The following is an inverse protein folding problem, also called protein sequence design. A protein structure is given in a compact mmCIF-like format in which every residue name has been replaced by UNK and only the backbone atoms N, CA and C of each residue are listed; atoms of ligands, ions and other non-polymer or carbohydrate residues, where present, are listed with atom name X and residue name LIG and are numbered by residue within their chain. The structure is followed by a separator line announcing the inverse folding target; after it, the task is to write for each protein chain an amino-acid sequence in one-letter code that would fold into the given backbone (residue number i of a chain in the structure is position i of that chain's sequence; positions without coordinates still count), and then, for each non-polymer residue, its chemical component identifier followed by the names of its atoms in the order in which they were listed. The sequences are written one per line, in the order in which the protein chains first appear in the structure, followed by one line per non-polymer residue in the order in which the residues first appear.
data_IF_642777364343
#
_entry.id   IF_642777364343
#
_cell.length_a   1.000
_cell.length_b   1.000
_cell.length_c   1.000
_cell.angle_alpha   90.00
_cell.angle_beta   90.00
_cell.angle_gamma   90.00
#
_symmetry.space_group_name_H-M   'P 1'
#
loop_
_entity.id
_entity.type
_entity.pdbx_description
1 polymer ?
#
# COMPACT_ATOMS: atom_id res chain seq x y z
N UNK A 1 -3.13 3.38 4.33
CA UNK A 1 -4.11 3.42 4.03
C UNK A 1 -5.13 2.26 3.84
N UNK A 2 -6.25 1.57 3.95
CA UNK A 2 -7.41 0.84 3.92
C UNK A 2 -8.54 1.27 3.07
N UNK A 3 -8.16 0.70 1.68
CA UNK A 3 -9.57 0.98 0.50
C UNK A 3 -10.21 0.01 -0.04
N UNK A 4 -9.92 -1.24 0.42
CA UNK A 4 -10.45 -2.56 0.18
C UNK A 4 -10.39 -2.63 -1.79
N UNK A 5 -9.08 -2.17 -2.14
CA UNK A 5 -8.92 -2.24 -3.61
C UNK A 5 -9.59 -1.28 -4.24
N UNK A 6 -9.76 0.05 -4.14
CA UNK A 6 -10.39 0.66 -4.82
C UNK A 6 -9.25 1.65 -5.82
N UNK A 7 -8.71 1.32 -6.98
CA UNK A 7 -8.05 1.72 -7.52
C UNK A 7 -8.03 3.36 -7.65
N UNK A 8 -8.97 3.98 -7.69
CA UNK A 8 -8.83 5.58 -7.61
C UNK A 8 -8.73 6.08 -6.10
N UNK A 9 -8.80 5.48 -5.28
CA UNK A 9 -8.40 5.67 -3.85
C UNK A 9 -6.84 5.48 -3.95
N UNK A 10 -6.29 4.61 -4.46
CA UNK A 10 -4.89 4.25 -4.73
C UNK A 10 -3.91 5.45 -5.11
N UNK A 11 -5.00 5.27 -6.67
CA UNK A 11 -4.47 6.96 -7.55
C UNK A 11 -4.44 7.74 -6.88
N UNK A 12 -5.32 8.59 -5.72
CA UNK A 12 -5.48 9.90 -5.29
C UNK A 12 -4.86 9.75 -3.92
N UNK A 13 -3.95 9.39 -3.74
CA UNK A 13 -2.83 9.10 -2.55
C UNK A 13 -1.53 9.21 -3.36
N UNK A 14 -1.23 8.46 -4.25
CA UNK A 14 0.00 8.53 -5.48
C UNK A 14 0.53 9.86 -5.45
N UNK A 15 -1.25 10.62 -6.10
CA UNK A 15 -0.57 12.01 -6.76
C UNK A 15 -0.98 13.03 -5.47
N UNK A 16 -1.60 12.77 -4.09
CA UNK A 16 -1.00 13.84 -2.72
C UNK A 16 0.52 13.43 -2.94
N UNK A 17 1.16 12.10 -2.57
CA UNK A 17 2.31 12.06 -2.79
C UNK A 17 3.33 12.28 -3.37
N UNK A 18 2.90 12.85 -4.91
CA UNK A 18 3.39 13.23 -5.89
C UNK A 18 3.83 14.76 -5.65
N UNK A 19 2.60 15.45 -5.10
CA UNK A 19 2.66 17.02 -5.03
C UNK A 19 3.28 17.14 -4.21
N UNK A 20 3.12 16.38 -2.41
CA UNK A 20 4.02 16.61 -1.59
C UNK A 20 5.54 16.73 -1.82
N UNK A 21 6.04 15.42 -2.24
CA UNK A 21 7.69 15.13 -2.75
C UNK A 21 8.11 16.71 -3.97
N UNK A 22 7.22 17.16 -4.78
CA UNK A 22 7.33 18.58 -5.81
C UNK A 22 7.82 19.49 -4.53
N UNK A 23 6.82 19.72 -3.81
CA UNK A 23 6.57 20.52 -2.97
C UNK A 23 7.47 20.90 -1.89
N UNK A 24 7.93 19.91 -1.09
CA UNK A 24 9.30 19.82 -0.87
C UNK A 24 10.42 19.35 -0.36
N UNK A 25 10.57 18.78 -2.04
CA UNK A 25 12.14 17.87 -2.38
C UNK A 25 11.48 17.33 -2.00
N UNK A 26 11.17 16.24 -0.84
CA UNK A 26 11.29 14.96 -0.04
C UNK A 26 10.70 13.79 -0.91
N UNK A 27 11.52 12.73 -1.42
CA UNK A 27 11.56 12.09 -2.04
C UNK A 27 11.12 10.58 -0.60
N UNK A 28 9.70 10.02 -1.03
CA UNK A 28 9.46 9.01 -0.59
C UNK A 28 10.25 7.66 -0.83
N UNK A 29 10.67 6.96 0.30
CA UNK A 29 11.27 5.88 -0.31
C UNK A 29 10.39 4.53 -0.96
N UNK A 30 10.20 4.69 -1.92
CA UNK A 30 8.91 3.94 -2.25
C UNK A 30 10.12 2.51 -2.34
N UNK A 31 10.69 1.57 -1.90
CA UNK A 31 11.10 0.31 -1.65
C UNK A 31 10.63 -0.02 -0.59
N UNK A 32 10.46 1.03 0.83
CA UNK A 32 9.75 0.86 2.02
C UNK A 32 8.13 0.78 1.99
N UNK A 33 7.95 1.68 0.82
CA UNK A 33 6.44 1.92 0.61
C UNK A 33 5.87 0.83 -0.41
N UNK A 34 5.15 0.18 1.20
CA UNK A 34 4.63 -1.22 0.86
C UNK A 34 3.35 -1.32 0.35
N UNK A 35 2.66 -1.95 -0.60
CA UNK A 35 1.20 -2.13 -0.97
C UNK A 35 0.69 -3.45 -0.19
N UNK A 36 -0.24 -3.57 1.10
CA UNK A 36 -0.79 -5.19 1.25
C UNK A 36 -2.18 -5.17 0.63
N UNK A 37 -2.58 -6.04 -0.06
CA UNK A 37 -3.45 -6.88 -0.94
C UNK A 37 -4.04 -7.74 -0.15
N UNK A 38 -4.76 -8.16 1.27
CA UNK A 38 -5.02 -9.27 1.69
C UNK A 38 -6.25 -9.72 1.23
N UNK A 39 -6.75 -10.20 0.73
CA UNK A 39 -8.50 -10.75 0.27
C UNK A 39 -8.86 -10.10 -1.26
N UNK A 40 -8.36 -9.66 -1.98
CA UNK A 40 -8.55 -9.44 -3.08
C UNK A 40 -8.17 -10.44 -4.30
N UNK A 41 -9.12 -10.32 -5.35
CA UNK A 41 -8.92 -11.18 -6.61
C UNK A 41 -7.93 -10.63 -7.42
N UNK A 42 -7.59 -11.96 -8.01
CA UNK A 42 -6.15 -11.68 -8.93
C UNK A 42 -5.91 -10.86 -9.90
N UNK A 43 -6.98 -10.50 -10.46
CA UNK A 43 -7.35 -9.35 -11.49
C UNK A 43 -7.17 -7.77 -10.85
N UNK A 44 -7.65 -7.75 -9.81
CA UNK A 44 -7.33 -6.66 -9.44
C UNK A 44 -6.16 -6.75 -8.96
N UNK A 45 -5.42 -7.20 -8.72
CA UNK A 45 -4.07 -7.33 -8.25
C UNK A 45 -3.32 -7.01 -9.67
N UNK A 46 -3.76 -7.75 -10.30
CA UNK A 46 -2.81 -7.00 -11.47
C UNK A 46 -3.08 -5.56 -12.00
N UNK A 47 -3.82 -5.19 -12.35
CA UNK A 47 -4.05 -4.12 -12.44
C UNK A 47 -3.59 -2.94 -11.23
N UNK A 48 -3.61 -3.41 -10.20
CA UNK A 48 -2.30 -2.68 -8.97
C UNK A 48 -0.88 -2.70 -9.38
N UNK A 49 -0.77 -3.93 -9.76
CA UNK A 49 0.76 -4.04 -10.20
C UNK A 49 1.24 -3.40 -11.50
N UNK A 50 0.17 -3.11 -12.18
CA UNK A 50 0.48 -2.42 -13.26
C UNK A 50 0.93 -0.57 -12.92
N UNK A 51 0.22 -0.63 -11.90
CA UNK A 51 0.67 1.22 -11.70
C UNK A 51 2.14 1.22 -11.41
N UNK A 52 2.77 1.87 -11.74
CA UNK A 52 4.11 2.19 -11.36
C UNK A 52 4.20 3.07 -9.87
N UNK A 53 5.79 2.47 -9.18
CA UNK A 53 5.85 2.48 -7.93
C UNK A 53 5.69 1.70 -6.69
N UNK A 54 4.68 0.60 -7.15
CA UNK A 54 4.17 -0.72 -5.97
C UNK A 54 5.06 -1.68 -6.05
N UNK A 55 5.62 -2.01 -5.15
CA UNK A 55 5.65 -3.61 -4.94
C UNK A 55 4.81 -4.09 -3.81
N UNK A 56 4.25 -5.23 -3.85
CA UNK A 56 3.36 -6.01 -3.36
C UNK A 56 3.95 -6.65 -2.65
N UNK A 57 3.52 -6.22 -0.89
CA UNK A 57 3.89 -7.23 0.31
C UNK A 57 3.21 -7.73 1.19
N UNK A 58 3.94 -8.83 1.43
CA UNK A 58 3.36 -9.93 2.63
C UNK A 58 2.80 -9.15 4.12
N UNK A 59 1.99 -9.72 4.81
CA UNK A 59 1.77 -9.59 5.93
C UNK A 59 2.88 -10.92 6.42
N UNK A 60 3.37 -10.50 8.08
CA UNK A 60 3.20 -9.33 8.57
C UNK A 60 4.24 -8.46 9.00
N UNK A 61 4.01 -7.39 9.08
CA UNK A 61 4.53 -6.27 8.80
C UNK A 61 5.61 -6.14 10.06
N UNK A 62 6.81 -5.21 10.35
CA UNK A 62 6.71 -4.39 10.97
C UNK A 62 7.38 -2.93 10.83
N UNK A 63 6.31 -2.12 12.38
CA UNK A 63 6.66 -0.97 12.25
C UNK A 63 7.39 -0.92 13.36
N UNK A 64 8.24 0.44 13.31
CA UNK A 64 9.23 0.65 14.15
C UNK A 64 9.80 -0.58 15.10
N UNK A 65 9.92 -1.72 14.31
CA UNK A 65 10.88 -2.80 14.78
C UNK A 65 9.38 -3.53 15.95
N UNK A 66 8.52 -2.87 16.04
CA UNK A 66 7.30 -3.95 16.55
C UNK A 66 6.98 -4.73 15.28
N UNK A 67 6.17 -6.09 15.62
CA UNK A 67 4.83 -6.25 14.11
C UNK A 67 4.14 -6.09 15.19
N UNK A 68 2.83 -5.27 14.45
CA UNK A 68 1.57 -5.46 14.81
C UNK A 68 0.87 -6.30 15.73
N UNK A 69 0.38 -6.49 16.47
CA UNK A 69 -0.13 -7.50 16.95
C UNK A 69 -1.59 -8.08 15.91
N UNK A 70 -1.47 -9.10 15.35
CA UNK A 70 -2.69 -9.56 14.58
C UNK A 70 -3.75 -10.53 16.11
N UNK A 71 -4.00 -9.79 16.49
CA UNK A 71 -5.41 -10.31 17.25
C UNK A 71 -6.25 -10.63 16.27
N UNK A 72 -6.72 -11.96 16.15
CA UNK A 72 -7.31 -12.53 15.72
C UNK A 72 -8.22 -11.76 14.18
N UNK A 73 -7.87 -11.93 13.05
CA UNK A 73 -9.06 -12.16 12.24
C UNK A 73 -9.72 -13.09 12.01
N UNK A 74 -10.84 -13.12 13.23
CA UNK A 74 -12.35 -13.82 13.19
C UNK A 74 -12.39 -13.96 11.60
N UNK A 75 -12.47 -15.78 11.72
CA UNK A 75 -13.14 -16.41 10.53
C UNK A 75 -14.76 -15.87 10.42
N UNK A 76 -14.95 -15.43 9.32
CA UNK A 76 -16.48 -15.72 9.10
C UNK A 76 -16.40 -15.22 7.17
#
# INVERSE_FOLDING_TARGET
MFCKGDIRSIQRVQEALEHFSDTTGLLGNVEISNIFLPGIIDELKEEILTMPGYSISTLPIRYLGLSPSSKKQGKM
#
